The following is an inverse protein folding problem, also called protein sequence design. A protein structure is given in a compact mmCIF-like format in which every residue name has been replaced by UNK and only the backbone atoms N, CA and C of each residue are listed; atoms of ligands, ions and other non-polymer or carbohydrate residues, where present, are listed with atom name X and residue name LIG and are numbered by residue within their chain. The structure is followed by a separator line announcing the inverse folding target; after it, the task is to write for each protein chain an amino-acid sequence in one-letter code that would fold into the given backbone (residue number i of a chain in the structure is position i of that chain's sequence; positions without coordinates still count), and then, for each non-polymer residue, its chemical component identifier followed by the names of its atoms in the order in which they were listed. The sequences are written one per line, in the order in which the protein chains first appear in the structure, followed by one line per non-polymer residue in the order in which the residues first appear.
data_IF_248916852451
#
_entry.id   IF_248916852451
#
_cell.length_a   1.000
_cell.length_b   1.000
_cell.length_c   1.000
_cell.angle_alpha   90.00
_cell.angle_beta   90.00
_cell.angle_gamma   90.00
#
_symmetry.space_group_name_H-M   'P 1'
#
loop_
_entity.id
_entity.type
_entity.pdbx_description
1 polymer ?
#
# COMPACT_ATOMS: atom_id res chain seq x y z
N UNK A 1 -0.09 10.95 11.79
CA UNK A 1 0.74 12.03 11.68
C UNK A 1 1.26 12.22 10.85
N UNK A 2 1.20 13.66 9.74
CA UNK A 2 1.27 13.71 8.58
C UNK A 2 2.95 14.50 8.14
N UNK A 3 3.23 13.70 7.24
CA UNK A 3 4.57 13.69 6.65
C UNK A 3 4.38 15.19 5.87
N UNK A 4 6.02 15.39 5.89
CA UNK A 4 5.91 16.23 4.52
C UNK A 4 5.99 16.37 3.33
N UNK A 5 4.92 16.78 2.20
CA UNK A 5 5.11 16.36 0.98
C UNK A 5 6.66 16.66 0.53
N UNK A 6 7.36 16.63 -0.10
CA UNK A 6 8.62 16.44 -1.20
C UNK A 6 8.22 17.51 -2.02
N UNK A 7 9.16 18.63 -2.34
CA UNK A 7 9.44 19.42 -3.25
C UNK A 7 9.78 18.59 -5.16
N UNK A 8 10.26 17.27 -4.58
CA UNK A 8 10.24 16.44 -6.04
C UNK A 8 10.57 15.07 -5.75
N UNK A 9 10.44 14.50 -7.39
CA UNK A 9 9.71 13.17 -7.39
C UNK A 9 10.29 12.48 -6.64
N UNK A 10 9.57 11.52 -6.17
CA UNK A 10 9.78 10.44 -4.81
C UNK A 10 9.88 8.93 -5.66
N UNK A 11 10.85 8.02 -5.22
CA UNK A 11 10.79 6.37 -6.23
C UNK A 11 10.71 5.68 -5.09
N UNK A 12 9.58 4.92 -5.00
CA UNK A 12 9.94 3.87 -3.93
C UNK A 12 9.91 2.15 -4.68
N UNK A 13 10.81 1.37 -4.48
CA UNK A 13 10.61 0.10 -4.46
C UNK A 13 9.93 -1.26 -4.41
N UNK A 14 8.53 -1.51 -4.83
CA UNK A 14 7.39 -2.11 -4.13
C UNK A 14 7.20 -3.47 -4.60
N UNK A 15 7.10 -4.39 -3.67
CA UNK A 15 6.35 -5.49 -4.15
C UNK A 15 4.98 -5.99 -5.25
N UNK A 16 4.88 -6.49 -5.29
CA UNK A 16 3.64 -6.91 -6.34
C UNK A 16 3.33 -8.01 -4.75
N UNK A 17 1.98 -7.51 -4.18
CA UNK A 17 1.61 -8.61 -3.46
C UNK A 17 -0.20 -9.10 -3.64
N UNK A 18 0.08 -10.33 -3.16
CA UNK A 18 -0.83 -11.39 -3.53
C UNK A 18 -2.23 -10.70 -3.05
N UNK A 19 -3.24 -11.21 -3.66
CA UNK A 19 -5.10 -10.64 -3.40
C UNK A 19 -5.40 -10.85 -2.54
N UNK A 20 -5.06 -12.37 -1.38
CA UNK A 20 -5.21 -12.16 -0.10
C UNK A 20 -4.94 -11.48 1.00
N UNK A 21 -3.51 -11.10 0.65
CA UNK A 21 -2.88 -10.27 1.22
C UNK A 21 -3.25 -8.56 1.64
N UNK A 22 -3.79 -8.43 0.10
CA UNK A 22 -4.96 -7.31 -0.08
C UNK A 22 -5.79 -7.57 1.11
N UNK A 23 -6.66 -8.30 0.86
CA UNK A 23 -8.51 -8.34 1.53
C UNK A 23 -8.09 -8.35 2.92
N UNK A 24 -6.96 -9.14 3.36
CA UNK A 24 -6.48 -9.31 4.63
C UNK A 24 -6.24 -8.01 5.52
N UNK A 25 -5.25 -7.40 4.91
CA UNK A 25 -5.48 -5.53 5.19
C UNK A 25 -5.83 -4.69 5.31
N UNK A 26 -6.97 -4.78 3.98
CA UNK A 26 -8.06 -3.40 4.69
C UNK A 26 -9.48 -3.91 4.69
N UNK A 27 -9.92 -5.73 4.86
CA UNK A 27 -11.13 -5.76 5.56
C UNK A 27 -11.26 -5.41 6.85
N UNK A 28 -9.92 -5.64 7.59
CA UNK A 28 -10.52 -4.56 8.78
C UNK A 28 -10.33 -3.21 9.38
N UNK A 29 -10.52 -2.54 7.96
CA UNK A 29 -11.01 -1.45 8.22
C UNK A 29 -12.01 -0.96 7.41
N UNK A 30 -12.56 -2.20 6.87
CA UNK A 30 -14.17 -2.11 5.66
C UNK A 30 -14.08 -1.70 4.28
N UNK A 31 -13.02 -2.16 4.33
CA UNK A 31 -12.46 -1.59 2.53
C UNK A 31 -12.51 -3.30 2.07
N UNK A 32 -13.27 -2.84 0.99
CA UNK A 32 -13.51 -4.21 0.17
C UNK A 32 -12.41 -3.95 -1.34
N UNK A 33 -11.93 -5.14 -0.97
CA UNK A 33 -10.47 -5.24 -2.44
C UNK A 33 -11.04 -6.21 -3.68
N UNK A 34 -11.52 -5.77 -4.53
CA UNK A 34 -12.08 -6.68 -5.63
C UNK A 34 -11.03 -6.98 -6.33
N UNK A 35 -11.51 -8.14 -7.43
CA UNK A 35 -10.63 -8.68 -8.05
C UNK A 35 -9.97 -7.59 -9.27
N UNK A 36 -10.18 -6.87 -9.28
CA UNK A 36 -9.41 -5.63 -10.26
C UNK A 36 -8.29 -4.41 -9.72
N UNK A 37 -8.71 -4.91 -8.66
CA UNK A 37 -7.43 -4.14 -7.79
C UNK A 37 -6.10 -4.64 -7.70
N UNK A 38 -5.30 -4.40 -6.91
CA UNK A 38 -3.56 -4.98 -7.53
C UNK A 38 -2.92 -3.90 -6.35
N UNK A 39 -2.60 -4.82 -5.12
CA UNK A 39 -1.84 -3.97 -3.86
C UNK A 39 -0.17 -4.07 -3.92
N UNK A 40 0.51 -3.61 -3.65
CA UNK A 40 2.18 -3.43 -3.57
C UNK A 40 2.56 -3.07 -2.30
N UNK A 41 3.76 -3.62 -1.81
CA UNK A 41 4.16 -3.35 -0.25
C UNK A 41 5.56 -3.44 -0.76
N UNK A 42 6.44 -3.10 0.73
CA UNK A 42 7.82 -3.83 0.91
C UNK A 42 7.89 -4.62 2.48
N UNK A 43 7.82 -6.09 2.35
CA UNK A 43 7.91 -6.37 4.13
C UNK A 43 8.88 -6.37 4.71
N UNK A 44 9.77 -5.45 4.32
CA UNK A 44 10.70 -5.70 5.21
C UNK A 44 10.47 -3.71 5.38
N UNK A 45 10.15 -3.25 4.82
CA UNK A 45 10.72 -1.37 5.55
C UNK A 45 8.76 -0.86 5.17
N UNK A 46 8.39 -0.37 6.41
CA UNK A 46 7.22 0.42 6.27
C UNK A 46 7.41 1.69 4.72
N UNK A 47 6.92 1.39 4.07
CA UNK A 47 6.53 2.08 2.81
C UNK A 47 5.61 1.55 1.99
N UNK A 48 5.03 2.74 0.90
CA UNK A 48 3.68 2.33 0.33
C UNK A 48 2.67 3.62 0.45
N UNK A 49 1.55 3.13 0.73
CA UNK A 49 0.32 3.70 1.19
C UNK A 49 0.84 4.80 1.83
N UNK A 50 0.22 6.57 1.22
CA UNK A 50 -0.20 7.54 2.09
C UNK A 50 -1.76 7.64 2.66
N UNK A 51 -1.72 8.58 3.25
CA UNK A 51 -3.11 9.29 3.71
C UNK A 51 -2.94 10.41 3.28
#
# INVERSE_FOLDING_TARGET
QWGNTPDHLQKAELLIADQKYCRDQYGPIGETVHDTHICAHDPIQETGACN
#
